data_IF_036549989208
#
_entry.id   IF_036549989208
#
_cell.length_a   1.000
_cell.length_b   1.000
_cell.length_c   1.000
_cell.angle_alpha   90.00
_cell.angle_beta   90.00
_cell.angle_gamma   90.00
#
_symmetry.space_group_name_H-M   'P 1'
#
loop_
_entity.id
_entity.type
_entity.pdbx_description
1 polymer ?
#
# COMPACT_ATOMS: atom_id res chain seq x y z
N UNK A 1 -34.26 -14.51 9.64
CA UNK A 1 -33.37 -13.27 8.98
C UNK A 1 -34.13 -12.62 7.73
N UNK A 2 -34.69 -11.54 7.50
CA UNK A 2 -34.50 -11.21 5.95
C UNK A 2 -33.42 -10.48 5.92
N UNK A 3 -33.19 -10.08 4.50
CA UNK A 3 -31.90 -9.78 4.03
C UNK A 3 -32.12 -8.21 4.44
N UNK A 4 -33.22 -7.29 4.62
CA UNK A 4 -33.65 -6.48 5.36
C UNK A 4 -32.93 -5.89 6.84
N UNK A 5 -33.34 -6.83 7.76
CA UNK A 5 -33.08 -7.09 8.92
C UNK A 5 -31.18 -6.95 9.03
N UNK A 6 -30.50 -7.29 8.09
CA UNK A 6 -29.09 -7.62 8.33
C UNK A 6 -27.85 -6.39 8.07
N UNK A 7 -27.30 -6.02 8.97
CA UNK A 7 -26.44 -4.87 8.92
C UNK A 7 -24.90 -5.46 8.24
N UNK A 8 -24.35 -4.85 7.34
CA UNK A 8 -23.13 -5.39 6.44
C UNK A 8 -22.37 -4.05 6.72
N UNK A 9 -20.94 -4.07 7.89
CA UNK A 9 -20.06 -3.29 7.68
C UNK A 9 -18.63 -3.94 7.48
N UNK A 10 -18.12 -3.00 6.26
CA UNK A 10 -16.54 -3.65 5.45
C UNK A 10 -15.83 -2.88 6.22
N UNK A 11 -14.78 -2.58 7.13
CA UNK A 11 -13.56 -1.69 7.79
C UNK A 11 -12.17 -2.30 7.64
N UNK A 12 -11.75 -1.44 6.42
CA UNK A 12 -9.95 -1.56 6.71
C UNK A 12 -9.32 -1.05 7.80
N UNK A 13 -8.52 -2.16 8.53
CA UNK A 13 -7.53 -1.89 9.51
C UNK A 13 -6.88 -0.96 9.69
N UNK A 14 -6.14 -0.89 8.84
CA UNK A 14 -4.97 0.07 8.15
C UNK A 14 -4.89 -0.14 6.61
N UNK A 15 -4.27 0.67 5.53
CA UNK A 15 -3.79 0.11 4.57
C UNK A 15 -1.94 -0.40 4.69
N UNK A 16 -1.16 -1.10 3.79
CA UNK A 16 0.10 -0.85 3.86
C UNK A 16 0.74 0.30 3.12
N UNK A 17 1.58 0.59 3.36
CA UNK A 17 2.51 1.76 2.86
C UNK A 17 2.95 1.00 1.50
N UNK A 18 2.13 1.50 0.46
CA UNK A 18 2.41 1.39 -0.50
C UNK A 18 4.11 0.69 -0.97
N UNK A 19 4.93 1.38 -0.73
CA UNK A 19 6.23 1.44 -0.33
C UNK A 19 6.65 0.21 0.03
N UNK A 20 6.47 -0.62 -0.38
CA UNK A 20 7.04 -2.11 -0.15
C UNK A 20 8.33 -1.86 -1.08
N UNK A 21 9.83 -3.07 -0.58
CA UNK A 21 10.92 -2.92 -1.57
C UNK A 21 11.93 -1.82 -1.87
N UNK A 22 13.03 -3.08 -1.39
CA UNK A 22 14.29 -3.50 -2.43
C UNK A 22 14.69 -2.51 -3.37
N UNK A 23 15.98 -1.48 -3.18
CA UNK A 23 16.26 -0.96 -3.77
C UNK A 23 17.42 -2.01 -4.63
N UNK A 24 16.99 -1.78 -6.36
CA UNK A 24 17.96 -2.59 -7.08
C UNK A 24 19.30 -2.06 -7.06
N UNK A 25 20.00 -2.61 -6.60
CA UNK A 25 22.02 -2.63 -6.46
C UNK A 25 22.37 -2.07 -7.98
N UNK A 26 22.68 -0.85 -8.35
CA UNK A 26 23.51 -0.57 -9.69
C UNK A 26 24.51 -1.60 -9.41
N UNK A 27 24.90 -2.13 -10.91
CA UNK A 27 25.94 -3.09 -11.45
C UNK A 27 27.10 -2.34 -10.95
N UNK A 28 27.73 -1.57 -10.80
CA UNK A 28 28.82 -0.96 -10.21
C UNK A 28 29.16 -0.49 -8.71
N UNK A 29 28.20 -1.08 -7.93
CA UNK A 29 28.18 -0.94 -7.04
C UNK A 29 28.47 -2.96 -5.92
N UNK A 30 28.86 -3.61 -7.27
CA UNK A 30 28.84 -5.26 -6.66
C UNK A 30 30.34 -5.32 -6.97
N UNK A 31 31.09 -4.59 -7.70
CA UNK A 31 32.86 -4.97 -7.81
C UNK A 31 33.54 -3.81 -7.91
N UNK A 32 34.78 -3.93 -7.51
CA UNK A 32 35.90 -2.77 -7.47
C UNK A 32 36.10 -2.34 -8.82
N UNK A 33 35.61 -0.77 -8.70
CA UNK A 33 36.15 -0.21 -10.04
C UNK A 33 38.01 -0.55 -10.72
N UNK A 34 37.74 -1.99 -11.42
CA UNK A 34 38.84 -2.19 -12.28
C UNK A 34 39.24 -1.06 -12.73
N UNK A 35 40.67 -0.36 -13.01
CA UNK A 35 40.97 0.96 -13.81
C UNK A 35 41.28 -0.20 -14.95
N UNK A 36 40.80 0.56 -15.99
CA UNK A 36 40.91 -0.08 -17.19
C UNK A 36 41.80 0.30 -18.44
N UNK A 37 42.83 -0.01 -18.63
CA UNK A 37 43.46 0.60 -19.48
C UNK A 37 42.57 0.31 -20.84
N UNK A 38 42.85 1.36 -21.46
CA UNK A 38 41.88 1.76 -23.03
C UNK A 38 40.50 2.43 -22.41
N UNK A 39 40.60 3.57 -22.17
CA UNK A 39 39.72 4.86 -22.38
C UNK A 39 39.44 4.85 -23.44
N UNK A 40 39.40 4.55 -24.91
CA UNK A 40 38.90 4.33 -25.78
C UNK A 40 37.89 4.08 -26.36
N UNK A 41 37.15 4.40 -25.97
CA UNK A 41 35.79 3.97 -26.60
C UNK A 41 34.91 5.32 -26.44
N UNK A 42 34.78 6.73 -26.67
CA UNK A 42 34.14 7.61 -26.16
C UNK A 42 32.57 7.33 -26.46
N UNK A 43 31.87 7.04 -25.46
CA UNK A 43 30.38 6.02 -25.12
C UNK A 43 29.65 7.46 -25.86
N UNK A 44 28.87 6.95 -26.68
CA UNK A 44 28.04 8.11 -26.92
C UNK A 44 26.94 8.40 -25.91
N UNK A 45 25.86 9.42 -25.74
CA UNK A 45 25.11 9.68 -24.88
C UNK A 45 23.94 7.90 -25.51
N UNK A 46 24.39 8.30 -26.86
CA UNK A 46 23.09 6.93 -27.39
C UNK A 46 23.89 5.71 -26.39
N UNK A 47 24.94 5.24 -26.21
CA UNK A 47 25.56 4.50 -25.65
C UNK A 47 24.85 4.19 -23.77
N UNK A 48 25.03 4.76 -23.41
CA UNK A 48 25.01 5.41 -21.99
C UNK A 48 23.36 5.02 -21.46
N UNK A 49 22.72 5.61 -22.63
CA UNK A 49 20.94 5.55 -22.77
C UNK A 49 20.60 3.83 -22.87
N UNK A 50 21.28 3.65 -23.85
CA UNK A 50 20.67 1.90 -23.91
C UNK A 50 21.34 1.17 -22.99
N UNK A 51 22.37 1.33 -22.70
CA UNK A 51 22.94 0.17 -21.10
C UNK A 51 22.09 0.70 -20.08
N UNK A 52 21.23 2.01 -19.67
CA UNK A 52 20.69 2.54 -18.96
C UNK A 52 19.25 1.62 -18.72
N UNK A 53 19.29 1.80 -20.06
CA UNK A 53 17.45 0.95 -20.56
C UNK A 53 17.48 -0.45 -20.41
N UNK A 54 18.89 -0.73 -20.74
CA UNK A 54 18.55 -2.02 -20.41
C UNK A 54 19.00 -2.48 -19.25
N UNK A 55 19.77 -1.94 -18.19
CA UNK A 55 19.39 -2.32 -16.50
C UNK A 55 18.23 -1.73 -16.07
N UNK A 56 17.19 -0.85 -16.40
CA UNK A 56 16.33 -1.00 -15.83
C UNK A 56 15.06 -1.96 -16.04
N UNK A 57 15.35 -2.36 -17.92
CA UNK A 57 14.24 -3.51 -18.54
C UNK A 57 14.46 -4.54 -17.40
N UNK A 58 15.96 -4.72 -17.36
CA UNK A 58 16.44 -6.15 -16.47
C UNK A 58 15.79 -6.45 -15.18
N UNK A 59 15.66 -5.60 -14.08
CA UNK A 59 15.50 -5.02 -12.54
C UNK A 59 14.36 -4.86 -12.61
N UNK A 60 13.21 -4.05 -13.72
CA UNK A 60 11.83 -3.86 -13.37
C UNK A 60 10.68 -4.53 -14.59
N UNK A 61 10.76 -5.35 -14.02
CA UNK A 61 9.70 -6.34 -15.09
C UNK A 61 8.40 -6.45 -14.43
N UNK A 62 7.57 -5.17 -14.54
CA UNK A 62 6.58 -4.78 -13.88
C UNK A 62 5.07 -6.56 -13.57
N UNK A 63 5.33 -7.11 -15.20
CA UNK A 63 4.33 -7.98 -15.19
C UNK A 63 4.75 -9.09 -14.64
N UNK A 64 5.63 -9.60 -13.81
CA UNK A 64 5.86 -10.50 -13.29
C UNK A 64 4.73 -10.52 -11.82
N UNK A 65 4.13 -11.24 -11.42
CA UNK A 65 3.46 -11.44 -10.20
C UNK A 65 3.85 -11.04 -9.26
N UNK A 66 5.18 -11.70 -9.18
CA UNK A 66 5.86 -11.47 -7.55
C UNK A 66 6.77 -10.21 -7.64
N UNK A 67 6.64 -8.91 -8.41
CA UNK A 67 7.85 -8.13 -9.04
C UNK A 67 7.76 -7.23 -7.85
N UNK A 68 8.58 -6.66 -7.04
CA UNK A 68 8.87 -5.86 -6.31
C UNK A 68 9.26 -4.33 -6.63
N UNK A 69 7.83 -2.91 -7.16
CA UNK A 69 8.08 -2.10 -7.22
C UNK A 69 8.90 -1.11 -6.16
N UNK A 70 10.01 0.09 -6.39
CA UNK A 70 10.81 0.18 -5.39
C UNK A 70 10.41 1.06 -4.24
N UNK A 71 11.17 1.36 -3.30
CA UNK A 71 10.37 2.27 -2.19
C UNK A 71 11.79 3.73 -1.52
N UNK A 72 11.55 4.19 -0.78
CA UNK A 72 12.61 5.37 -0.59
C UNK A 72 13.07 4.88 0.78
N UNK A 73 13.13 3.75 1.56
CA UNK A 73 13.54 2.88 2.50
C UNK A 73 13.41 1.49 2.60
N UNK A 74 15.28 0.84 2.62
CA UNK A 74 14.68 -0.29 2.28
C UNK A 74 14.83 -1.12 4.07
N UNK A 75 13.68 -2.17 3.75
CA UNK A 75 13.46 -2.26 4.79
C UNK A 75 12.81 -3.99 4.55
N UNK A 76 13.05 -4.88 5.64
CA UNK A 76 12.36 -6.42 4.92
C UNK A 76 11.50 -6.99 4.86
N UNK A 77 10.17 -5.89 5.35
CA UNK A 77 8.79 -5.53 5.42
C UNK A 77 8.05 -4.64 5.36
N UNK A 78 7.76 -3.91 4.84
CA UNK A 78 7.00 -2.80 5.07
C UNK A 78 6.26 -2.50 6.26
N UNK A 79 6.09 -1.33 6.45
CA UNK A 79 5.33 -0.68 7.76
C UNK A 79 3.89 0.06 7.06
N UNK A 80 3.13 -0.58 8.12
CA UNK A 80 1.55 0.01 7.75
C UNK A 80 1.38 1.34 7.09
N UNK A 81 0.55 1.91 6.43
CA UNK A 81 0.27 3.17 6.28
C UNK A 81 0.02 3.70 7.49
N UNK A 82 -0.32 4.84 7.47
CA UNK A 82 -0.95 5.53 9.09
C UNK A 82 -2.23 6.83 8.55
N UNK A 83 -2.46 6.81 7.03
CA UNK A 83 -3.50 7.07 6.98
C UNK A 83 -5.06 6.92 6.71
N UNK A 84 -5.97 7.75 6.28
CA UNK A 84 -7.12 7.50 7.21
C UNK A 84 -8.02 6.63 6.23
N UNK A 85 -8.58 5.60 6.59
CA UNK A 85 -8.85 4.12 5.79
C UNK A 85 -10.80 4.31 5.39
N UNK A 86 -11.50 3.46 4.60
CA UNK A 86 -12.40 3.79 3.83
C UNK A 86 -13.05 2.34 4.78
N UNK A 87 -14.54 2.99 5.43
CA UNK A 87 -15.78 2.30 6.18
C UNK A 87 -16.76 2.26 5.16
N UNK A 88 -17.08 1.04 4.45
CA UNK A 88 -18.56 0.61 3.86
C UNK A 88 -19.85 -0.04 4.61
N UNK A 89 -20.69 0.76 4.38
CA UNK A 89 -21.94 0.05 5.37
C UNK A 89 -23.07 -0.54 4.62
N UNK A 90 -23.82 -1.47 4.91
CA UNK A 90 -25.11 -1.37 4.29
C UNK A 90 -26.12 -2.22 4.58
N UNK A 91 -27.50 -1.64 5.30
CA UNK A 91 -28.29 -2.33 5.67
C UNK A 91 -29.11 -1.32 6.69
N UNK A 92 -29.83 -1.96 7.75
CA UNK A 92 -30.14 -0.69 8.64
C UNK A 92 -29.18 0.17 9.55
N UNK A 93 -29.53 1.52 9.45
CA UNK A 93 -28.67 2.67 10.24
C UNK A 93 -26.98 2.70 9.19
N UNK A 94 -27.26 2.19 8.17
CA UNK A 94 -25.96 2.60 7.17
C UNK A 94 -25.36 4.06 7.43
N UNK A 95 -26.73 5.36 7.09
CA UNK A 95 -26.63 6.25 6.98
C UNK A 95 -25.25 6.91 8.52
N UNK A 96 -25.20 6.17 9.54
CA UNK A 96 -24.75 5.97 10.24
C UNK A 96 -23.50 6.56 10.27
N UNK A 97 -22.85 5.44 9.49
CA UNK A 97 -21.20 5.88 8.83
C UNK A 97 -21.02 6.64 7.76
N UNK A 98 -20.84 8.56 8.18
CA UNK A 98 -21.37 9.40 6.65
C UNK A 98 -19.46 9.85 7.34
N UNK A 99 -19.46 10.80 6.55
CA UNK A 99 -18.19 11.56 6.60
C UNK A 99 -17.11 11.24 7.66
N UNK A 100 -16.13 11.99 8.06
CA UNK A 100 -14.83 11.26 8.71
C UNK A 100 -15.18 11.03 10.82
N UNK A 101 -14.37 10.17 10.95
CA UNK A 101 -14.63 9.96 12.63
C UNK A 101 -13.63 8.90 12.59
N UNK A 102 -13.26 8.66 13.74
CA UNK A 102 -12.28 7.81 14.65
C UNK A 102 -12.66 6.39 14.70
N UNK A 103 -11.48 5.31 14.42
CA UNK A 103 -11.78 4.13 14.70
C UNK A 103 -12.32 3.44 15.44
N UNK A 104 -12.52 4.49 17.09
CA UNK A 104 -12.81 3.92 18.34
C UNK A 104 -14.44 4.02 18.27
N UNK A 105 -15.07 5.17 17.40
CA UNK A 105 -16.52 5.42 17.44
C UNK A 105 -17.24 3.96 16.55
N UNK A 106 -16.48 3.07 15.53
CA UNK A 106 -17.44 2.59 14.59
C UNK A 106 -17.81 1.54 15.78
N UNK A 107 -17.40 0.89 16.92
CA UNK A 107 -18.17 -0.32 17.95
C UNK A 107 -19.63 0.50 18.54
N UNK A 108 -19.24 1.28 18.97
CA UNK A 108 -20.01 2.41 19.38
C UNK A 108 -21.52 2.76 18.52
N UNK A 109 -21.30 3.17 17.50
CA UNK A 109 -22.26 2.84 16.11
C UNK A 109 -23.22 1.85 15.83
N UNK A 110 -21.91 0.65 15.92
CA UNK A 110 -22.90 -0.42 15.43
C UNK A 110 -23.71 -1.17 16.94
N UNK A 111 -23.11 -0.57 18.17
CA UNK A 111 -23.93 -0.86 19.44
C UNK A 111 -25.06 -0.46 19.57
N UNK A 112 -25.39 1.17 19.11
CA UNK A 112 -26.41 1.86 19.06
C UNK A 112 -27.32 1.15 17.78
N UNK A 113 -27.32 0.95 16.49
CA UNK A 113 -27.76 0.41 15.52
C UNK A 113 -28.48 -1.06 15.81
N UNK A 114 -27.49 -1.87 16.55
CA UNK A 114 -27.92 -3.12 16.94
C UNK A 114 -28.36 -3.22 18.61
N UNK A 115 -28.98 -2.10 19.06
CA UNK A 115 -29.66 -1.84 20.44
C UNK A 115 -29.07 -2.97 21.46
N UNK A 116 -27.55 -2.98 21.82
CA UNK A 116 -26.66 -3.83 22.39
C UNK A 116 -25.85 -3.15 23.36
N UNK A 117 -25.43 -3.10 24.38
CA UNK A 117 -24.82 -2.68 25.21
C UNK A 117 -25.20 -1.80 26.54
N UNK A 118 -24.30 -1.43 27.04
CA UNK A 118 -24.76 -0.12 28.02
C UNK A 118 -25.05 1.24 27.36
N UNK A 119 -24.74 1.91 26.32
CA UNK A 119 -25.04 3.41 25.72
C UNK A 119 -26.22 3.41 25.27
N UNK A 120 -26.05 4.42 24.53
CA UNK A 120 -27.20 5.13 24.09
C UNK A 120 -27.78 3.89 23.03
N UNK A 121 -29.12 3.43 22.42
CA UNK A 121 -29.29 2.60 21.79
C UNK A 121 -30.29 3.39 20.69
N UNK A 122 -30.90 2.74 19.34
CA UNK A 122 -31.71 2.57 18.44
C UNK A 122 -33.28 2.57 19.37
N UNK A 123 -33.23 1.71 20.00
CA UNK A 123 -34.76 1.10 20.80
C UNK A 123 -35.44 2.14 22.19
N UNK A 124 -34.20 3.09 22.61
CA UNK A 124 -34.27 3.28 23.84
C UNK A 124 -35.78 4.77 23.77
#
# INVERSE_FOLDING_TARGET
MSPHDTANLMIVSHDYDSDKRYHPRLPDEAEPIKAARNVEQEQTIEYWRNQAKATVEKHMDTSKSNFVFPAMLPKDSETHGGEDVAVYASGPWSHLFTGSYEQNVLPHMMAYASCIGRGMKACD
#
